data_IF_595806852822
#
_entry.id   IF_595806852822
#
_cell.length_a   1.000
_cell.length_b   1.000
_cell.length_c   1.000
_cell.angle_alpha   90.00
_cell.angle_beta   90.00
_cell.angle_gamma   90.00
#
_symmetry.space_group_name_H-M   'P 1'
#
loop_
_entity.id
_entity.type
_entity.pdbx_description
1 polymer ?
#
# COMPACT_ATOMS: atom_id res chain seq x y z
N UNK A 1 8.89 7.62 -41.64
CA UNK A 1 9.15 9.25 -41.53
C UNK A 1 8.18 8.90 -40.51
N UNK A 2 8.55 7.95 -39.04
CA UNK A 2 7.54 7.79 -37.92
C UNK A 2 7.87 8.85 -37.11
N UNK A 3 6.65 9.53 -36.73
CA UNK A 3 6.50 10.39 -35.54
C UNK A 3 6.34 9.98 -34.19
N UNK A 4 7.38 9.98 -33.76
CA UNK A 4 7.53 9.56 -32.05
C UNK A 4 6.69 10.88 -31.31
N UNK A 5 5.27 10.90 -30.40
CA UNK A 5 5.23 11.89 -29.74
C UNK A 5 5.84 11.13 -28.40
N UNK A 6 6.41 11.68 -27.89
CA UNK A 6 7.30 12.29 -26.67
C UNK A 6 5.87 12.81 -25.69
N UNK A 7 6.18 11.95 -24.75
CA UNK A 7 4.48 12.35 -23.44
C UNK A 7 5.58 13.10 -22.56
N UNK A 8 6.14 14.38 -21.82
CA UNK A 8 6.41 14.61 -21.18
C UNK A 8 6.11 14.15 -19.34
N UNK A 9 7.17 13.65 -18.39
CA UNK A 9 6.33 13.41 -17.22
C UNK A 9 5.50 14.22 -16.76
N UNK A 10 4.13 14.03 -15.66
CA UNK A 10 3.86 15.34 -14.72
C UNK A 10 3.94 14.84 -13.49
N UNK A 11 5.18 15.82 -13.01
CA UNK A 11 5.44 15.51 -11.43
C UNK A 11 4.06 15.69 -10.40
N UNK A 12 3.07 15.32 -9.81
CA UNK A 12 2.58 15.65 -8.59
C UNK A 12 3.00 15.16 -7.43
N UNK A 13 3.40 16.60 -6.60
CA UNK A 13 4.22 16.35 -5.42
C UNK A 13 2.86 16.50 -4.29
N UNK A 14 2.79 15.70 -3.67
CA UNK A 14 1.74 15.80 -2.51
C UNK A 14 1.54 14.99 -1.60
N UNK A 15 2.81 15.76 -0.14
CA UNK A 15 3.28 15.04 1.42
C UNK A 15 2.03 14.34 1.56
N UNK A 16 3.02 13.17 2.58
CA UNK A 16 1.66 12.34 3.42
C UNK A 16 1.51 13.23 4.69
N UNK A 17 0.35 13.55 5.44
CA UNK A 17 0.07 13.84 6.75
C UNK A 17 -0.33 12.67 7.86
N UNK A 18 1.28 12.89 8.64
CA UNK A 18 1.43 12.00 9.79
C UNK A 18 -0.32 12.35 10.54
N UNK A 19 -0.96 10.79 11.41
CA UNK A 19 -2.21 10.91 11.94
C UNK A 19 -1.41 9.98 12.99
N UNK A 20 -0.72 10.65 14.38
CA UNK A 20 -0.46 10.28 15.70
C UNK A 20 -1.73 9.95 16.43
N UNK A 21 -2.22 9.50 17.13
CA UNK A 21 -3.17 8.96 18.54
C UNK A 21 -2.28 8.75 19.44
N UNK A 22 -2.35 9.71 20.51
CA UNK A 22 -2.18 9.68 21.98
C UNK A 22 -2.82 10.43 22.89
N UNK A 23 -3.60 10.36 23.33
CA UNK A 23 -3.96 10.80 25.12
C UNK A 23 -5.13 10.21 25.97
N UNK A 24 -4.61 9.38 26.76
CA UNK A 24 -5.49 8.93 28.32
C UNK A 24 -5.55 10.36 28.79
N UNK A 25 -6.64 10.81 29.15
CA UNK A 25 -6.61 11.73 29.98
C UNK A 25 -7.64 11.60 31.86
N UNK A 26 -7.81 10.99 32.71
CA UNK A 26 -8.88 11.31 33.67
C UNK A 26 -8.75 12.82 33.91
N UNK A 27 -10.11 12.90 34.31
CA UNK A 27 -10.08 13.86 35.48
C UNK A 27 -11.72 13.83 35.87
N UNK A 28 -11.81 14.34 37.26
CA UNK A 28 -12.79 13.79 38.60
C UNK A 28 -13.94 15.01 38.19
N UNK A 29 -15.30 14.52 38.61
CA UNK A 29 -16.40 15.41 39.47
C UNK A 29 -17.04 16.46 39.86
N UNK A 30 -18.14 16.68 39.98
CA UNK A 30 -18.80 17.42 40.68
C UNK A 30 -20.48 16.71 40.57
N UNK A 31 -20.71 16.68 42.27
CA UNK A 31 -22.06 16.55 42.19
C UNK A 31 -22.43 18.01 42.73
N UNK A 32 -23.95 17.24 42.41
CA UNK A 32 -25.33 17.94 43.62
C UNK A 32 -26.67 17.62 43.26
N UNK A 33 -27.36 17.06 44.31
CA UNK A 33 -28.90 17.26 44.26
C UNK A 33 -29.99 16.04 44.26
N UNK A 34 -30.94 16.26 44.79
CA UNK A 34 -31.68 15.46 45.17
C UNK A 34 -33.12 14.90 44.71
N UNK A 35 -33.61 13.89 44.46
CA UNK A 35 -34.62 12.72 44.29
C UNK A 35 -36.26 13.88 44.04
N UNK A 36 -37.57 13.30 43.87
CA UNK A 36 -37.64 11.56 43.72
C UNK A 36 -38.21 11.71 42.57
N UNK A 37 -38.68 10.29 42.29
CA UNK A 37 -39.55 9.99 40.81
C UNK A 37 -41.11 10.53 41.42
N UNK A 38 -42.73 10.43 40.18
CA UNK A 38 -43.92 8.89 40.25
C UNK A 38 -44.21 9.18 38.80
N UNK A 39 -44.73 7.86 38.40
CA UNK A 39 -44.87 7.14 37.29
C UNK A 39 -46.70 7.90 36.78
N UNK A 40 -47.09 7.63 35.50
CA UNK A 40 -48.13 7.57 35.04
C UNK A 40 -48.63 8.59 34.31
N UNK A 41 -50.01 8.76 33.20
CA UNK A 41 -50.37 7.13 32.82
C UNK A 41 -50.71 7.83 31.05
N UNK A 42 -51.00 6.90 30.23
CA UNK A 42 -51.20 6.93 28.91
C UNK A 42 -52.44 7.85 28.67
N UNK A 43 -52.55 8.65 27.33
CA UNK A 43 -53.59 8.82 26.91
C UNK A 43 -53.59 9.09 25.47
N UNK A 44 -54.32 8.19 24.57
CA UNK A 44 -55.13 8.10 23.04
C UNK A 44 -55.02 9.43 22.65
N UNK A 45 -55.28 9.74 21.07
CA UNK A 45 -55.87 10.08 20.18
C UNK A 45 -55.50 11.44 19.21
N UNK A 46 -54.95 11.11 17.97
CA UNK A 46 -56.09 11.51 16.90
C UNK A 46 -55.15 12.86 16.40
N UNK A 47 -54.87 13.23 15.51
CA UNK A 47 -55.27 13.68 14.46
C UNK A 47 -54.78 13.78 12.93
N UNK A 48 -55.40 13.79 11.77
CA UNK A 48 -55.12 13.07 10.49
C UNK A 48 -54.91 14.60 10.05
N UNK A 49 -53.84 14.46 9.68
CA UNK A 49 -52.94 15.98 8.98
C UNK A 49 -53.01 15.22 7.29
N UNK A 50 -53.97 15.63 6.68
CA UNK A 50 -54.23 15.47 5.05
C UNK A 50 -53.10 16.49 4.88
N UNK A 51 -51.74 15.32 4.48
CA UNK A 51 -50.48 16.33 4.14
C UNK A 51 -50.71 15.87 2.43
N UNK A 52 -51.33 17.26 1.63
CA UNK A 52 -50.73 16.74 0.09
C UNK A 52 -49.95 15.90 0.05
N UNK A 53 -49.53 15.03 -0.98
CA UNK A 53 -49.02 14.31 -1.46
C UNK A 53 -47.95 15.19 -2.88
N UNK A 54 -47.53 15.99 -2.33
CA UNK A 54 -46.04 16.51 -3.45
C UNK A 54 -45.29 15.12 -3.41
N UNK A 55 -45.56 14.85 -4.85
CA UNK A 55 -44.17 13.76 -5.05
C UNK A 55 -42.92 14.66 -5.46
N UNK A 56 -42.73 15.01 -4.72
CA UNK A 56 -40.79 15.23 -5.14
C UNK A 56 -40.35 14.21 -5.88
N UNK A 57 -40.59 14.25 -6.87
CA UNK A 57 -39.39 13.73 -8.27
C UNK A 57 -38.75 14.28 -8.26
N UNK A 58 -37.53 14.45 -7.13
CA UNK A 58 -36.06 14.51 -6.97
C UNK A 58 -35.59 13.61 -7.62
N UNK A 59 -35.44 13.75 -9.00
CA UNK A 59 -34.50 13.13 -10.44
C UNK A 59 -33.64 13.63 -10.26
N UNK A 60 -32.59 13.73 -9.04
CA UNK A 60 -31.05 14.06 -9.27
C UNK A 60 -30.54 13.40 -10.24
N UNK A 61 -30.24 14.55 -11.30
CA UNK A 61 -29.50 13.85 -12.25
C UNK A 61 -28.11 13.79 -11.72
N UNK A 62 -27.52 12.66 -11.89
CA UNK A 62 -26.30 12.24 -11.70
C UNK A 62 -25.01 13.11 -11.61
N UNK A 63 -24.22 14.04 -10.49
CA UNK A 63 -23.26 15.35 -10.64
C UNK A 63 -22.79 15.02 -11.58
N UNK A 64 -22.45 15.37 -12.38
CA UNK A 64 -21.37 15.00 -13.92
C UNK A 64 -19.88 15.21 -12.69
N UNK A 65 -19.63 15.95 -12.15
CA UNK A 65 -18.66 16.05 -11.25
C UNK A 65 -18.22 14.29 -11.06
N UNK A 66 -19.31 14.05 -10.31
CA UNK A 66 -19.19 12.25 -9.51
C UNK A 66 -18.68 11.52 -10.31
N UNK A 67 -19.29 11.92 -12.11
CA UNK A 67 -19.56 10.55 -12.81
C UNK A 67 -17.81 10.62 -13.04
N UNK A 68 -17.44 11.46 -13.67
CA UNK A 68 -16.15 11.91 -13.66
C UNK A 68 -15.09 11.15 -13.21
N UNK A 69 -15.42 11.61 -11.80
CA UNK A 69 -14.18 11.09 -10.34
C UNK A 69 -14.79 9.72 -10.70
N UNK A 70 -15.71 9.03 -11.30
CA UNK A 70 -15.99 7.70 -10.90
C UNK A 70 -15.02 7.02 -12.26
N UNK A 71 -14.91 7.65 -13.27
CA UNK A 71 -14.48 7.34 -14.35
C UNK A 71 -12.88 7.78 -13.97
N UNK A 72 -12.49 8.22 -13.45
CA UNK A 72 -11.25 8.15 -13.18
C UNK A 72 -10.11 7.40 -12.02
N UNK A 73 -11.22 7.07 -10.96
CA UNK A 73 -11.24 6.06 -10.19
C UNK A 73 -11.13 5.01 -10.66
N UNK A 74 -12.19 4.61 -11.97
CA UNK A 74 -11.96 3.25 -12.45
C UNK A 74 -10.79 3.02 -13.51
N UNK A 75 -10.48 4.14 -14.12
CA UNK A 75 -8.93 3.96 -14.84
C UNK A 75 -7.86 3.97 -13.76
N UNK A 76 -7.65 4.40 -13.21
CA UNK A 76 -6.45 4.43 -11.83
C UNK A 76 -6.72 3.24 -11.40
N UNK A 77 -8.19 2.13 -11.44
CA UNK A 77 -7.88 1.09 -10.51
C UNK A 77 -7.18 -0.15 -11.73
N UNK A 78 -8.02 0.06 -12.93
CA UNK A 78 -7.62 -0.45 -13.97
C UNK A 78 -5.92 -0.81 -14.37
N UNK A 79 -5.33 0.45 -14.16
CA UNK A 79 -3.81 0.75 -14.64
C UNK A 79 -3.13 -0.18 -13.11
N UNK A 80 -3.45 0.24 -12.13
CA UNK A 80 -3.21 -0.62 -10.81
C UNK A 80 -3.10 -2.25 -11.09
N UNK A 81 -4.30 -2.88 -11.57
CA UNK A 81 -4.68 -3.90 -11.83
C UNK A 81 -3.44 -4.64 -12.91
N UNK A 82 -3.50 -4.23 -13.92
CA UNK A 82 -1.75 -3.89 -14.78
C UNK A 82 -0.88 -3.87 -14.61
N UNK A 83 -0.45 -2.93 -13.42
CA UNK A 83 0.70 -3.29 -13.11
C UNK A 83 1.24 -4.16 -12.10
N UNK A 84 0.00 -4.88 -11.38
CA UNK A 84 0.11 -6.07 -10.46
C UNK A 84 0.08 -7.24 -11.31
N UNK A 85 -0.28 -7.13 -12.49
CA UNK A 85 0.36 -8.27 -13.29
C UNK A 85 1.43 -7.95 -13.94
N UNK A 86 2.17 -7.45 -14.31
CA UNK A 86 3.17 -7.08 -14.98
C UNK A 86 4.15 -6.98 -13.71
N UNK A 87 3.82 -6.76 -12.28
CA UNK A 87 4.81 -7.62 -10.88
C UNK A 87 5.07 -8.82 -11.36
N UNK A 88 3.41 -9.68 -11.12
CA UNK A 88 3.54 -10.78 -10.56
C UNK A 88 4.29 -11.54 -11.65
N UNK A 89 4.38 -10.96 -13.25
CA UNK A 89 5.15 -11.75 -14.37
C UNK A 89 6.60 -11.43 -13.91
N UNK A 90 7.40 -10.44 -14.16
CA UNK A 90 8.61 -10.21 -13.71
C UNK A 90 9.34 -10.86 -12.13
N UNK A 91 8.20 -11.33 -10.92
CA UNK A 91 8.48 -12.16 -10.01
C UNK A 91 8.92 -13.53 -10.52
N UNK A 92 7.91 -14.16 -11.34
CA UNK A 92 8.00 -15.56 -11.96
C UNK A 92 9.46 -15.42 -12.96
N UNK A 93 9.38 -14.04 -13.76
CA UNK A 93 11.01 -14.45 -14.57
C UNK A 93 12.25 -14.45 -13.51
N UNK A 94 11.86 -13.37 -12.43
CA UNK A 94 13.21 -13.45 -11.42
C UNK A 94 13.42 -15.04 -10.95
N UNK A 95 12.52 -15.59 -10.62
CA UNK A 95 12.79 -16.92 -9.32
C UNK A 95 13.17 -18.07 -10.86
N UNK A 96 12.40 -17.52 -12.11
CA UNK A 96 13.08 -18.29 -12.83
C UNK A 96 14.71 -18.42 -13.26
N UNK A 97 14.96 -16.96 -13.51
CA UNK A 97 16.59 -17.10 -13.83
C UNK A 97 17.53 -17.74 -12.40
N UNK A 98 17.02 -16.72 -11.36
CA UNK A 98 17.28 -17.05 -9.80
C UNK A 98 17.68 -18.66 -9.54
N UNK A 99 16.14 -19.39 -10.04
CA UNK A 99 16.45 -21.30 -9.73
C UNK A 99 17.39 -21.41 -10.96
N UNK A 100 17.78 -20.85 -12.18
CA UNK A 100 18.83 -21.69 -12.99
C UNK A 100 19.81 -21.34 -12.88
N UNK A 101 20.20 -19.52 -12.06
CA UNK A 101 21.57 -19.52 -11.72
C UNK A 101 22.18 -20.72 -10.61
N UNK A 102 21.30 -20.80 -9.77
CA UNK A 102 21.92 -22.13 -8.19
C UNK A 102 21.87 -23.17 -8.85
N UNK A 103 21.19 -23.60 -10.06
CA UNK A 103 21.49 -25.20 -10.64
C UNK A 103 22.58 -24.98 -11.17
N UNK A 104 23.39 -23.88 -12.01
CA UNK A 104 24.57 -23.61 -12.36
C UNK A 104 25.75 -23.88 -10.99
N UNK A 105 25.48 -22.57 -9.86
CA UNK A 105 25.62 -22.84 -9.34
C UNK A 105 26.58 -24.11 -8.50
N UNK A 106 25.32 -24.92 -8.29
CA UNK A 106 25.37 -26.40 -8.05
C UNK A 106 26.23 -27.27 -9.00
N UNK A 107 25.81 -27.53 -9.65
CA UNK A 107 26.74 -28.08 -11.05
C UNK A 107 28.15 -27.92 -11.10
N UNK A 108 28.21 -26.01 -11.05
CA UNK A 108 29.50 -25.76 -11.25
C UNK A 108 30.57 -26.62 -9.38
N UNK A 109 29.95 -26.72 -9.09
CA UNK A 109 30.63 -27.09 -7.53
C UNK A 109 30.97 -28.46 -7.38
N UNK A 110 30.11 -29.26 -7.67
CA UNK A 110 30.24 -30.64 -8.18
C UNK A 110 31.21 -31.11 -9.07
N UNK A 111 32.08 -29.65 -10.00
CA UNK A 111 32.75 -30.17 -11.14
C UNK A 111 33.91 -29.72 -10.75
N UNK A 112 34.15 -29.20 -9.67
CA UNK A 112 35.15 -28.13 -8.82
C UNK A 112 36.74 -27.98 -9.73
N UNK A 113 36.99 -29.66 -9.42
CA UNK A 113 38.13 -30.73 -9.57
C UNK A 113 38.68 -30.85 -11.58
N UNK A 114 37.19 -30.66 -12.32
CA UNK A 114 37.00 -31.34 -13.68
C UNK A 114 37.94 -29.98 -14.21
N UNK A 115 39.33 -29.92 -14.71
CA UNK A 115 39.96 -29.28 -15.40
C UNK A 115 39.76 -28.64 -16.93
N UNK A 116 38.72 -29.21 -17.45
CA UNK A 116 38.05 -28.95 -18.51
C UNK A 116 37.12 -27.94 -18.97
N UNK A 117 36.08 -27.43 -17.39
CA UNK A 117 35.38 -26.29 -17.57
C UNK A 117 36.14 -25.32 -16.76
N UNK A 118 36.34 -24.25 -17.15
CA UNK A 118 36.53 -22.60 -16.39
C UNK A 118 35.85 -22.71 -15.15
N UNK A 119 35.45 -23.36 -14.00
CA UNK A 119 34.67 -22.83 -13.32
C UNK A 119 34.88 -22.17 -12.61
N UNK A 120 35.66 -21.84 -12.22
CA UNK A 120 36.20 -20.53 -11.37
C UNK A 120 35.63 -19.00 -11.83
N UNK A 121 35.94 -19.27 -13.39
CA UNK A 121 34.93 -17.82 -14.13
C UNK A 121 33.81 -18.18 -14.05
N UNK A 122 33.17 -19.22 -13.99
CA UNK A 122 31.53 -19.50 -14.00
C UNK A 122 30.90 -18.58 -12.59
N UNK A 123 32.00 -18.95 -11.40
CA UNK A 123 31.65 -18.53 -10.06
C UNK A 123 32.34 -16.74 -9.89
N UNK A 124 32.96 -16.29 -10.34
CA UNK A 124 33.46 -15.08 -10.89
C UNK A 124 31.72 -14.21 -11.35
N UNK A 125 31.12 -14.72 -12.31
CA UNK A 125 30.22 -14.37 -12.89
C UNK A 125 29.04 -14.31 -12.05
N UNK A 126 28.97 -15.75 -11.22
CA UNK A 126 27.83 -15.56 -9.98
C UNK A 126 27.87 -15.09 -9.12
N UNK A 127 28.75 -14.27 -8.48
CA UNK A 127 29.09 -13.88 -7.25
C UNK A 127 29.36 -12.11 -7.57
N UNK A 128 29.52 -12.24 -8.68
CA UNK A 128 29.96 -10.61 -9.30
C UNK A 128 28.91 -9.56 -8.25
N UNK A 129 28.58 -8.40 -8.11
CA UNK A 129 27.98 -7.32 -7.66
C UNK A 129 27.94 -6.23 -8.33
N UNK A 130 26.57 -5.64 -8.76
CA UNK A 130 26.00 -4.39 -9.26
C UNK A 130 26.24 -3.55 -8.26
N UNK A 131 26.07 -2.70 -8.80
CA UNK A 131 25.68 -0.80 -7.72
C UNK A 131 24.24 -0.96 -7.72
N UNK A 132 24.17 -0.90 -6.56
CA UNK A 132 22.97 -1.02 -6.30
C UNK A 132 21.74 -2.27 -5.86
N UNK A 133 22.77 -3.43 -6.18
CA UNK A 133 22.47 -4.78 -5.75
C UNK A 133 22.69 -5.62 -4.52
N UNK A 134 23.68 -4.74 -3.90
CA UNK A 134 24.77 -5.66 -2.84
C UNK A 134 23.75 -4.65 -1.60
N UNK A 135 23.19 -5.84 -0.49
CA UNK A 135 22.52 -5.08 0.42
C UNK A 135 23.63 -4.13 1.03
N UNK A 136 23.21 -3.07 1.28
CA UNK A 136 24.17 -2.10 1.62
C UNK A 136 25.12 -2.57 2.93
N UNK A 137 26.43 -2.80 2.86
CA UNK A 137 27.42 -3.93 3.56
C UNK A 137 26.89 -3.73 4.82
N UNK A 138 26.92 -4.64 5.59
CA UNK A 138 26.58 -5.25 7.00
C UNK A 138 27.70 -4.58 7.71
N UNK A 139 27.50 -2.84 7.81
CA UNK A 139 28.23 -2.25 8.89
C UNK A 139 28.11 -3.28 10.53
N UNK A 140 28.86 -4.11 10.23
CA UNK A 140 29.01 -4.99 11.46
C UNK A 140 29.28 -3.95 12.86
N UNK A 141 28.23 -3.61 13.74
CA UNK A 141 27.77 -2.33 14.41
C UNK A 141 29.64 -2.05 14.98
N UNK A 142 30.15 -0.81 14.84
CA UNK A 142 30.98 -0.09 14.70
C UNK A 142 30.05 0.75 16.27
N UNK A 143 29.35 0.21 16.94
CA UNK A 143 29.04 -0.01 18.01
C UNK A 143 29.92 -0.89 19.38
N UNK A 144 31.49 -0.69 19.47
CA UNK A 144 31.78 -1.13 20.27
C UNK A 144 32.87 -0.50 20.59
N UNK A 145 32.85 0.71 20.96
CA UNK A 145 33.55 2.17 21.22
C UNK A 145 32.64 3.14 21.74
N UNK A 146 32.79 2.56 23.09
CA UNK A 146 32.00 3.84 24.48
C UNK A 146 31.43 3.33 25.18
N UNK A 147 31.86 2.17 26.55
CA UNK A 147 31.50 2.11 27.72
C UNK A 147 32.63 2.29 28.72
N UNK A 148 33.40 3.06 28.86
CA UNK A 148 34.37 3.56 29.77
C UNK A 148 33.49 4.36 30.81
N UNK A 149 32.48 4.35 31.88
CA UNK A 149 32.43 4.69 33.09
C UNK A 149 31.89 3.65 34.13
#
# INVERSE_FOLDING_TARGET
>A
MEHLTEVAPIVNKSSPSQVATKSTAQHQNNGNGAAPFPKGPASKAGSSISGSSSKLSNQRQPDANILQLQNQINELTERNKEYETVVESLEKERDFYFGKLRQIEISAQENEENEKIEIAKILEILYATEEGFAAPESTEAENGANEEY
#
